data_IF_666018417046
#
_entry.id   IF_666018417046
#
_cell.length_a   1.000
_cell.length_b   1.000
_cell.length_c   1.000
_cell.angle_alpha   90.00
_cell.angle_beta   90.00
_cell.angle_gamma   90.00
#
_symmetry.space_group_name_H-M   'P 1'
#
loop_
_entity.id
_entity.type
_entity.pdbx_description
1 polymer ?
#
# COMPACT_ATOMS: atom_id res chain seq x y z
N UNK A 1 -7.76 -16.39 -10.41
CA UNK A 1 -6.58 -17.33 -9.38
C UNK A 1 -6.87 -16.75 -8.00
N UNK A 2 -6.55 -16.72 -7.18
CA UNK A 2 -7.06 -16.72 -5.19
C UNK A 2 -5.55 -16.20 -4.92
N UNK A 3 -4.84 -16.15 -5.52
CA UNK A 3 -3.33 -15.21 -5.34
C UNK A 3 -4.04 -13.40 -5.53
N UNK A 4 -4.90 -13.20 -5.94
CA UNK A 4 -5.70 -11.97 -6.31
C UNK A 4 -6.09 -11.48 -5.22
N UNK A 5 -6.84 -12.69 -3.93
CA UNK A 5 -7.37 -11.85 -3.23
C UNK A 5 -6.06 -11.60 -2.10
N UNK A 6 -5.15 -12.11 -1.78
CA UNK A 6 -4.35 -11.45 -0.75
C UNK A 6 -3.35 -10.52 -0.82
N UNK A 7 -3.22 -10.31 -2.12
CA UNK A 7 -2.19 -9.39 -2.58
C UNK A 7 -3.34 -8.19 -2.76
N UNK A 8 -4.50 -8.15 -3.10
CA UNK A 8 -5.30 -6.82 -3.67
C UNK A 8 -5.78 -6.63 -1.92
N UNK A 9 -5.57 -7.35 -0.77
CA UNK A 9 -6.07 -6.98 0.65
C UNK A 9 -4.76 -6.28 0.86
N UNK A 10 -3.28 -6.83 1.04
CA UNK A 10 -2.31 -6.00 0.98
C UNK A 10 -1.75 -4.71 0.47
N UNK A 11 -2.01 -4.91 -0.96
CA UNK A 11 -2.11 -3.50 -1.59
C UNK A 11 -3.02 -2.55 -0.87
N UNK A 12 -4.37 -2.74 -0.61
CA UNK A 12 -5.42 -1.71 0.37
C UNK A 12 -5.01 -1.31 1.73
N UNK A 13 -4.29 -2.41 2.18
CA UNK A 13 -3.82 -2.13 3.63
C UNK A 13 -2.72 -1.02 3.54
N UNK A 14 -1.69 -1.09 2.41
CA UNK A 14 -0.74 0.15 2.06
C UNK A 14 -1.25 1.65 1.89
N UNK A 15 -2.28 1.35 0.81
CA UNK A 15 -2.94 2.44 0.71
C UNK A 15 -3.61 3.00 1.27
N UNK A 16 -4.14 2.37 2.52
CA UNK A 16 -4.93 2.90 3.51
C UNK A 16 -3.72 3.56 4.58
N UNK A 17 -2.76 2.86 4.81
CA UNK A 17 -1.65 3.80 5.69
C UNK A 17 -1.34 4.88 5.12
N UNK A 18 -0.88 5.19 4.14
CA UNK A 18 -0.46 6.38 2.79
C UNK A 18 -1.42 7.01 2.80
N UNK A 19 -2.85 6.65 2.89
CA UNK A 19 -4.38 7.79 3.17
C UNK A 19 -4.21 8.76 3.92
N UNK A 20 -3.75 7.49 5.66
CA UNK A 20 -4.34 8.44 6.73
C UNK A 20 -2.98 9.20 7.35
N UNK A 21 -1.95 8.75 6.39
CA UNK A 21 -0.72 9.91 6.68
C UNK A 21 -0.79 11.16 6.11
N UNK A 22 -1.58 11.09 4.57
CA UNK A 22 -1.69 12.11 3.78
C UNK A 22 -3.28 12.91 4.85
N UNK A 23 -3.88 12.64 5.34
CA UNK A 23 -4.93 13.07 5.92
C UNK A 23 -4.05 13.86 6.92
N UNK A 24 -3.34 13.18 7.97
CA UNK A 24 -2.86 13.73 8.93
C UNK A 24 -1.86 14.65 8.86
N UNK A 25 -1.37 14.48 8.15
CA UNK A 25 -0.39 15.98 7.99
C UNK A 25 -1.14 17.31 7.13
N UNK A 26 -2.40 17.24 6.79
CA UNK A 26 -3.71 18.23 6.36
C UNK A 26 -3.20 18.74 5.03
N UNK A 27 -2.96 18.15 3.97
CA UNK A 27 -1.88 18.48 3.02
C UNK A 27 -3.22 18.43 1.57
N UNK A 28 -3.70 19.24 0.84
CA UNK A 28 -3.98 18.81 -0.61
C UNK A 28 -3.81 17.86 -1.51
N UNK A 29 -4.93 17.30 -2.42
CA UNK A 29 -4.23 16.09 -3.40
C UNK A 29 -2.61 16.65 -4.04
N UNK A 30 -3.07 18.01 -4.43
CA UNK A 30 -1.65 18.37 -5.08
C UNK A 30 -0.13 17.77 -4.65
N UNK A 31 -0.38 18.79 -3.33
CA UNK A 31 0.47 18.56 -2.64
C UNK A 31 1.10 17.40 -2.23
N UNK A 32 0.06 16.33 -1.77
CA UNK A 32 0.19 14.71 -1.58
C UNK A 32 1.27 14.05 -3.17
N UNK A 33 0.59 14.80 -3.99
CA UNK A 33 1.32 14.36 -5.66
C UNK A 33 2.87 14.57 -5.72
N UNK A 34 2.87 15.83 -5.34
CA UNK A 34 4.15 16.36 -5.45
C UNK A 34 5.58 15.99 -4.49
N UNK A 35 4.55 15.51 -3.15
CA UNK A 35 5.68 14.66 -2.15
C UNK A 35 5.92 13.30 -2.77
N UNK A 36 4.89 12.77 -3.11
CA UNK A 36 4.91 11.06 -3.60
C UNK A 36 5.47 10.95 -4.39
N UNK A 37 5.79 11.89 -5.49
CA UNK A 37 6.20 11.87 -6.79
C UNK A 37 5.34 11.32 -7.42
N UNK A 38 4.37 11.13 -7.79
CA UNK A 38 3.17 10.27 -8.19
C UNK A 38 1.87 11.81 -8.66
N UNK A 39 0.92 11.45 -9.60
CA UNK A 39 0.00 12.34 -10.25
C UNK A 39 -1.25 12.46 -9.48
N UNK A 40 -1.42 13.57 -9.19
CA UNK A 40 -3.14 14.09 -8.80
C UNK A 40 -4.31 12.85 -9.41
N UNK A 41 -4.49 12.68 -10.24
CA UNK A 41 -5.41 11.91 -10.29
C UNK A 41 -4.96 10.09 -9.61
N UNK A 42 -3.46 10.07 -9.47
CA UNK A 42 -3.15 8.53 -8.86
C UNK A 42 -3.12 9.14 -7.84
N UNK A 43 -3.16 10.18 -6.90
CA UNK A 43 -3.36 10.51 -5.16
C UNK A 43 -5.06 9.77 -5.31
N UNK A 44 -5.70 10.99 -6.02
CA UNK A 44 -7.32 10.65 -6.18
C UNK A 44 -7.57 9.15 -6.09
N UNK A 45 -6.89 8.30 -6.97
CA UNK A 45 -7.09 6.89 -6.97
C UNK A 45 -7.10 6.27 -6.02
N UNK A 46 -5.80 6.51 -5.20
CA UNK A 46 -5.25 5.81 -3.76
C UNK A 46 -6.26 6.18 -2.90
N UNK A 47 -6.89 7.80 -2.50
CA UNK A 47 -8.20 7.81 -1.93
C UNK A 47 -9.41 6.85 -2.18
N UNK A 48 -9.41 6.39 -3.60
CA UNK A 48 -10.93 6.01 -3.96
C UNK A 48 -10.54 4.31 -3.40
N UNK A 49 -9.53 3.63 -3.21
CA UNK A 49 -8.82 2.16 -3.40
C UNK A 49 -8.83 1.95 -4.94
N UNK A 50 -8.74 2.69 -5.64
CA UNK A 50 -8.70 1.98 -6.81
C UNK A 50 -7.49 1.68 -7.37
N UNK A 51 -6.69 0.74 -7.17
CA UNK A 51 -5.36 0.03 -7.03
C UNK A 51 -4.98 -0.68 -8.02
N UNK A 52 -5.62 -0.66 -9.26
CA UNK A 52 -5.06 -1.14 -10.22
C UNK A 52 -4.02 -1.23 -10.81
N UNK A 53 -3.79 0.31 -11.43
CA UNK A 53 -2.33 0.60 -11.74
C UNK A 53 -1.26 0.98 -10.77
N UNK A 54 -1.50 0.30 -9.40
CA UNK A 54 -0.71 0.70 -8.52
C UNK A 54 0.45 -1.05 -8.34
N UNK A 55 1.44 -0.94 -8.25
CA UNK A 55 2.65 -1.97 -8.60
C UNK A 55 2.68 -2.07 -6.33
N UNK A 56 3.23 -3.07 -5.90
CA UNK A 56 3.73 -2.96 -4.69
C UNK A 56 5.05 -1.96 -4.34
N UNK A 57 6.22 -2.18 -5.76
CA UNK A 57 6.68 -1.14 -5.44
C UNK A 57 6.54 0.36 -5.44
N UNK A 58 5.58 0.81 -5.85
CA UNK A 58 4.95 2.19 -5.78
C UNK A 58 4.27 2.40 -4.57
N UNK A 59 3.54 1.41 -3.85
CA UNK A 59 3.00 1.90 -2.61
C UNK A 59 4.34 1.97 -1.67
N UNK A 60 5.64 1.03 -1.72
CA UNK A 60 6.51 1.44 -1.04
C UNK A 60 7.05 2.52 -1.04
N UNK A 61 7.41 2.93 -2.33
CA UNK A 61 8.05 4.49 -2.75
C UNK A 61 7.20 5.61 -1.98
N UNK A 62 5.57 5.51 -2.02
CA UNK A 62 4.67 6.32 -1.31
C UNK A 62 5.18 6.35 0.20
N UNK A 63 4.71 4.72 1.11
CA UNK A 63 5.45 4.99 2.38
C UNK A 63 6.33 5.54 2.72
N UNK A 64 7.82 5.39 2.42
CA UNK A 64 9.07 6.36 2.31
C UNK A 64 9.06 7.19 2.37
N UNK A 65 8.34 8.46 1.34
CA UNK A 65 8.19 9.38 0.53
C UNK A 65 7.31 10.40 1.88
N UNK A 66 6.67 9.32 2.57
CA UNK A 66 5.87 10.11 3.78
C UNK A 66 6.56 9.81 5.45
N UNK A 67 7.76 9.22 5.17
CA UNK A 67 8.81 9.09 6.51
C UNK A 67 8.44 7.64 6.93
N UNK A 68 7.70 6.88 6.62
CA UNK A 68 7.60 5.25 7.24
C UNK A 68 8.60 4.32 6.70
N UNK A 69 9.35 3.11 7.33
CA UNK A 69 9.88 2.30 7.44
C UNK A 69 9.08 1.13 6.92
N UNK A 70 9.63 0.27 6.13
CA UNK A 70 8.97 -1.42 5.61
C UNK A 70 10.12 -1.96 6.07
N UNK A 71 9.48 -3.08 6.79
CA UNK A 71 10.26 -4.18 6.90
C UNK A 71 9.04 -5.32 6.52
N UNK A 72 10.12 -6.32 5.32
CA UNK A 72 9.91 -7.40 4.71
C UNK A 72 10.24 -8.58 5.52
N UNK A 73 8.88 -9.13 6.00
CA UNK A 73 9.48 -10.66 6.28
C UNK A 73 9.28 -11.65 5.71
N UNK A 74 10.15 -12.59 5.44
CA UNK A 74 9.83 -13.74 4.79
C UNK A 74 10.44 -15.48 5.73
N UNK A 75 9.18 -15.87 6.07
CA UNK A 75 8.99 -17.24 7.04
C UNK A 75 8.43 -18.82 6.16
N UNK A 76 9.12 -19.44 6.51
CA UNK A 76 8.10 -21.05 5.66
C UNK A 76 7.19 -20.63 6.49
N UNK A 77 6.47 -21.18 5.38
CA UNK A 77 4.85 -22.14 5.79
C UNK A 77 4.82 -23.26 7.10
N UNK A 78 3.98 -22.56 7.92
CA UNK A 78 3.62 -23.67 9.06
C UNK A 78 3.08 -24.72 8.38
N UNK A 79 3.08 -25.79 8.56
CA UNK A 79 2.40 -26.98 7.92
C UNK A 79 1.21 -27.30 8.70
N UNK A 80 0.65 -26.49 9.41
CA UNK A 80 -0.75 -26.43 10.59
C UNK A 80 -0.95 -25.52 9.59
N UNK A 81 -0.57 -24.51 8.97
CA UNK A 81 -1.54 -23.27 8.16
C UNK A 81 -2.74 -23.48 7.09
N UNK A 82 -3.87 -23.25 7.60
CA UNK A 82 -5.01 -24.33 6.15
C UNK A 82 -5.10 -22.94 4.92
N UNK A 83 -4.03 -21.37 4.90
CA UNK A 83 -3.89 -20.77 3.81
C UNK A 83 -2.99 -21.42 3.23
N UNK A 84 -2.81 -20.46 1.91
CA UNK A 84 -1.91 -20.60 0.79
C UNK A 84 -0.72 -19.43 1.26
N UNK A 85 0.54 -19.49 0.64
CA UNK A 85 1.44 -18.50 0.67
C UNK A 85 0.98 -17.19 -0.09
N UNK A 86 0.76 -16.05 0.75
CA UNK A 86 0.21 -14.86 0.27
C UNK A 86 1.32 -13.83 0.97
N UNK A 87 0.87 -12.68 0.75
CA UNK A 87 1.45 -11.45 1.16
C UNK A 87 0.49 -11.03 1.95
N UNK A 88 1.01 -10.82 3.30
CA UNK A 88 0.41 -9.72 4.47
C UNK A 88 0.88 -9.06 4.83
N UNK A 89 0.16 -7.58 4.93
CA UNK A 89 0.45 -6.54 5.80
C UNK A 89 -0.06 -6.43 6.95
N UNK A 90 0.74 -6.28 7.94
CA UNK A 90 0.72 -6.30 9.69
C UNK A 90 0.90 -4.79 10.00
N UNK A 91 0.21 -3.54 9.87
CA UNK A 91 0.05 -2.36 9.89
C UNK A 91 -0.97 -2.12 11.12
#
# INVERSE_FOLDING_TARGET
GLLNGDERLAKAKLAAQINDRIKARGITQKEAAELLGITQPEVSNLGKGRLSGFTFDRLYRCLNALDLDIEISVKKRSTRAKTLAGVHVHA
#
